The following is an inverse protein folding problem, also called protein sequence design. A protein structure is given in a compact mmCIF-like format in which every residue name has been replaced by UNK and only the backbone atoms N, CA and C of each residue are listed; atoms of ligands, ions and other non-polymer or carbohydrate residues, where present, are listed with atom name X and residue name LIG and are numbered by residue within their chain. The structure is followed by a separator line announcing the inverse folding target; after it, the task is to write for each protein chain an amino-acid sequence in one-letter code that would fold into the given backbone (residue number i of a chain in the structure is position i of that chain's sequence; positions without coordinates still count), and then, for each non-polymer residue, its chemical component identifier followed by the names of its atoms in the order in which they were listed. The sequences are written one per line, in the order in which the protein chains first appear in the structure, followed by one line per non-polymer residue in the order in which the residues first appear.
data_IF_764038686809
#
_entry.id   IF_764038686809
#
_cell.length_a   1.000
_cell.length_b   1.000
_cell.length_c   1.000
_cell.angle_alpha   90.00
_cell.angle_beta   90.00
_cell.angle_gamma   90.00
#
_symmetry.space_group_name_H-M   'P 1'
#
loop_
_entity.id
_entity.type
_entity.pdbx_description
1 polymer ?
#
# COMPACT_ATOMS: atom_id res chain seq x y z
N UNK A 1 55.77 24.87 -18.81
CA UNK A 1 55.76 23.85 -17.98
C UNK A 1 54.84 23.58 -16.64
N UNK A 2 54.05 23.28 -16.73
CA UNK A 2 52.51 22.89 -16.13
C UNK A 2 52.52 21.74 -15.01
N UNK A 3 52.77 21.91 -14.13
CA UNK A 3 52.28 20.62 -13.12
C UNK A 3 50.84 20.82 -13.23
N UNK A 4 50.37 19.56 -13.20
CA UNK A 4 48.87 19.43 -12.72
C UNK A 4 48.48 19.21 -11.17
N UNK A 5 47.70 19.40 -10.44
CA UNK A 5 47.46 18.48 -9.13
C UNK A 5 46.56 17.02 -9.21
N UNK A 6 47.61 16.17 -8.65
CA UNK A 6 46.13 15.13 -8.15
C UNK A 6 45.39 15.16 -7.03
N UNK A 7 44.30 15.11 -7.62
CA UNK A 7 42.77 14.94 -6.48
C UNK A 7 42.64 13.57 -6.68
N UNK A 8 43.14 13.72 -5.06
CA UNK A 8 42.60 12.06 -4.37
C UNK A 8 41.47 12.11 -4.59
N UNK A 9 40.30 11.73 -5.17
CA UNK A 9 38.76 11.28 -4.80
C UNK A 9 39.08 10.13 -3.65
N UNK A 10 38.82 10.22 -2.51
CA UNK A 10 38.50 9.82 -1.21
C UNK A 10 36.64 8.73 -1.69
N UNK A 11 36.78 8.01 -1.94
CA UNK A 11 35.57 6.97 -1.97
C UNK A 11 35.01 6.48 -0.24
N UNK A 12 34.30 7.44 0.32
CA UNK A 12 33.42 6.87 1.74
C UNK A 12 33.07 5.51 1.32
N UNK A 13 33.08 4.44 1.65
CA UNK A 13 32.81 3.17 1.88
C UNK A 13 31.96 2.97 3.34
N UNK A 14 30.41 3.55 2.80
CA UNK A 14 29.37 3.45 3.96
C UNK A 14 29.03 1.56 4.15
N UNK A 15 30.04 0.87 4.86
CA UNK A 15 29.80 0.13 5.57
C UNK A 15 28.73 0.08 7.02
N UNK A 16 27.54 -0.47 5.95
CA UNK A 16 26.43 -0.98 6.96
C UNK A 16 26.67 -1.82 7.76
N UNK A 17 26.90 -1.33 9.09
CA UNK A 17 26.85 -2.40 10.73
C UNK A 17 25.43 -2.63 11.11
N UNK A 18 25.01 -3.58 10.23
CA UNK A 18 23.85 -4.45 10.67
C UNK A 18 23.99 -4.81 12.55
N UNK A 19 23.21 -3.14 13.37
CA UNK A 19 22.89 -3.64 14.46
C UNK A 19 21.88 -4.41 14.82
N UNK A 20 21.90 -5.64 15.53
CA UNK A 20 20.77 -6.52 15.45
C UNK A 20 19.56 -5.35 16.86
N UNK A 21 19.48 -4.39 16.61
CA UNK A 21 18.33 -3.32 16.98
C UNK A 21 17.05 -4.61 17.47
N UNK A 22 16.86 -3.92 18.64
CA UNK A 22 15.64 -4.67 19.31
C UNK A 22 14.44 -4.68 17.98
N UNK A 23 13.95 -5.49 17.68
CA UNK A 23 12.98 -5.42 17.30
C UNK A 23 11.37 -6.27 17.44
N UNK A 24 10.56 -5.17 17.39
CA UNK A 24 9.15 -5.74 18.14
C UNK A 24 8.23 -6.21 17.38
N UNK A 25 7.42 -7.14 16.95
CA UNK A 25 6.43 -7.30 15.72
C UNK A 25 4.98 -7.03 17.26
N UNK A 26 4.01 -6.61 15.93
CA UNK A 26 2.93 -6.73 16.11
C UNK A 26 1.80 -7.89 16.92
N UNK A 27 1.21 -7.62 17.97
CA UNK A 27 0.25 -8.51 18.28
C UNK A 27 -1.27 -8.71 17.82
N UNK A 28 -1.59 -7.18 18.41
CA UNK A 28 -3.03 -6.84 19.12
C UNK A 28 -3.98 -7.18 19.70
N UNK A 29 -3.01 -8.19 20.54
CA UNK A 29 -3.54 -9.40 21.39
C UNK A 29 -4.66 -8.65 22.74
N UNK A 30 -3.99 -7.51 23.05
CA UNK A 30 -5.05 -6.60 24.26
C UNK A 30 -6.27 -6.21 23.87
N UNK A 31 -7.09 -6.53 22.46
CA UNK A 31 -8.20 -6.59 22.52
C UNK A 31 -8.43 -4.89 21.91
N UNK A 32 -7.69 -3.85 21.77
CA UNK A 32 -7.32 -2.52 21.91
C UNK A 32 -6.71 -2.73 20.14
N UNK A 33 -6.76 -1.74 19.62
CA UNK A 33 -5.64 -1.00 18.12
C UNK A 33 -4.35 -0.01 18.45
N UNK A 34 -4.72 0.18 19.78
CA UNK A 34 -3.63 1.49 20.26
C UNK A 34 -2.64 1.10 19.74
N UNK A 35 -2.13 1.91 18.76
CA UNK A 35 -0.26 1.54 18.37
C UNK A 35 0.68 2.14 19.38
N UNK A 36 -0.01 2.86 20.70
CA UNK A 36 1.22 3.50 21.50
C UNK A 36 0.56 2.55 23.05
N UNK A 37 0.00 1.38 22.31
CA UNK A 37 0.06 0.74 24.01
C UNK A 37 0.98 -0.31 24.05
N UNK A 38 2.13 -0.39 24.91
CA UNK A 38 3.33 -1.58 24.45
C UNK A 38 2.93 -2.36 24.78
N UNK A 39 1.62 -3.28 25.72
CA UNK A 39 1.23 -4.36 25.70
C UNK A 39 0.87 -5.17 24.30
N UNK A 40 0.36 -4.12 23.04
CA UNK A 40 0.19 -4.67 21.98
C UNK A 40 1.69 -5.32 20.68
N UNK A 41 2.56 -4.93 21.48
CA UNK A 41 3.90 -5.27 20.61
C UNK A 41 4.94 -6.24 21.61
N UNK A 42 5.72 -7.36 20.80
CA UNK A 42 6.21 -8.59 21.79
C UNK A 42 7.71 -8.50 20.82
N UNK A 43 8.66 -8.69 21.62
CA UNK A 43 10.15 -8.97 20.95
C UNK A 43 10.00 -10.05 20.25
N UNK A 44 10.57 -9.62 19.06
CA UNK A 44 10.78 -10.94 18.18
C UNK A 44 11.68 -12.05 18.82
N UNK A 45 12.64 -12.18 19.94
CA UNK A 45 13.63 -12.36 20.56
C UNK A 45 13.04 -13.18 21.71
N UNK A 46 12.57 -12.47 22.36
CA UNK A 46 12.41 -12.32 23.88
C UNK A 46 10.88 -12.87 24.15
N UNK A 47 9.86 -12.55 23.36
CA UNK A 47 8.69 -12.54 23.09
C UNK A 47 8.44 -11.89 25.18
N UNK A 48 9.15 -10.56 25.43
CA UNK A 48 8.39 -9.79 26.17
C UNK A 48 7.85 -8.20 25.54
N UNK A 49 6.92 -7.60 26.24
CA UNK A 49 6.99 -6.55 26.05
C UNK A 49 8.11 -4.96 26.05
N UNK A 50 7.89 -3.90 25.01
CA UNK A 50 8.80 -3.19 25.35
C UNK A 50 8.44 -2.57 26.68
N UNK A 51 9.74 -1.88 26.98
CA UNK A 51 9.78 -1.36 28.34
C UNK A 51 8.74 -0.30 28.55
N UNK A 52 7.92 0.16 29.87
CA UNK A 52 7.57 1.04 29.92
C UNK A 52 7.85 2.29 29.19
N UNK A 53 6.79 3.32 28.61
CA UNK A 53 6.80 4.11 28.20
C UNK A 53 8.00 4.50 26.55
N UNK A 54 8.14 3.12 26.63
CA UNK A 54 9.18 3.59 25.21
C UNK A 54 8.24 3.35 23.48
N UNK A 55 7.13 3.36 23.96
CA UNK A 55 6.38 3.25 22.73
C UNK A 55 5.02 4.41 23.29
N UNK A 56 5.75 5.75 23.32
CA UNK A 56 4.41 7.01 23.80
C UNK A 56 4.19 8.28 22.57
N UNK A 57 2.97 8.71 22.57
CA UNK A 57 2.56 9.98 21.92
C UNK A 57 3.85 10.73 22.14
N UNK A 58 3.98 11.53 21.17
CA UNK A 58 4.98 12.93 20.67
C UNK A 58 6.27 12.70 21.58
N UNK A 59 6.79 11.07 21.68
CA UNK A 59 8.42 10.61 22.33
C UNK A 59 8.95 10.47 21.04
N UNK A 60 10.46 10.69 21.24
CA UNK A 60 11.03 9.86 20.25
C UNK A 60 10.90 8.09 20.26
N UNK A 61 10.59 7.01 19.31
CA UNK A 61 10.52 5.58 19.69
C UNK A 61 11.80 5.18 18.38
N UNK A 62 12.73 5.14 19.68
CA UNK A 62 14.12 5.17 18.89
C UNK A 62 14.38 3.39 18.76
N UNK A 63 13.23 2.65 18.57
CA UNK A 63 12.92 0.82 18.39
C UNK A 63 12.42 0.44 16.97
N UNK A 64 12.76 -0.55 16.65
CA UNK A 64 12.51 -1.25 15.40
C UNK A 64 10.81 -2.29 15.57
N UNK A 65 9.81 -1.41 14.61
CA UNK A 65 8.62 -1.91 15.17
C UNK A 65 8.63 -2.74 13.82
N UNK A 66 7.34 -3.92 13.96
CA UNK A 66 6.71 -4.56 12.65
C UNK A 66 5.23 -4.64 12.76
N UNK A 67 4.16 -3.64 12.22
CA UNK A 67 3.27 -3.87 11.81
C UNK A 67 2.38 -4.93 11.51
N UNK A 68 1.49 -5.74 11.82
CA UNK A 68 0.89 -7.26 10.65
C UNK A 68 -0.74 -7.26 10.74
N UNK A 69 -1.21 -6.17 11.72
CA UNK A 69 -2.53 -5.91 11.15
C UNK A 69 -2.80 -4.51 11.56
N UNK A 70 -4.41 -4.35 12.08
CA UNK A 70 -4.91 -3.40 12.20
C UNK A 70 -4.26 -2.42 13.36
N UNK A 71 -3.66 -0.59 13.31
CA UNK A 71 -3.42 0.26 13.96
C UNK A 71 -3.98 1.02 14.70
N UNK A 72 -4.44 2.10 15.50
CA UNK A 72 -4.89 3.40 15.45
C UNK A 72 -3.53 4.23 16.53
N UNK A 73 -2.91 5.41 15.57
CA UNK A 73 -2.12 6.12 16.77
C UNK A 73 -2.74 7.17 16.30
N UNK A 74 -3.96 7.70 17.23
CA UNK A 74 -4.56 8.74 17.85
C UNK A 74 -3.33 10.41 18.26
N UNK A 75 -2.08 10.63 17.34
CA UNK A 75 -1.49 11.25 17.51
C UNK A 75 -0.43 11.32 17.18
N UNK A 76 0.60 11.99 16.50
CA UNK A 76 1.56 12.12 15.84
C UNK A 76 2.92 10.89 16.13
N UNK A 77 3.45 9.90 15.09
CA UNK A 77 4.39 9.09 15.75
C UNK A 77 5.69 10.24 15.21
N UNK A 78 6.84 9.82 16.28
CA UNK A 78 7.88 9.96 16.11
C UNK A 78 8.84 9.60 16.50
N UNK A 79 9.51 9.03 14.88
CA UNK A 79 10.27 7.91 14.96
C UNK A 79 11.62 7.78 15.23
N UNK A 80 11.75 8.86 15.68
CA UNK A 80 13.90 9.24 16.13
C UNK A 80 14.70 8.27 15.45
N UNK A 81 15.49 7.31 15.76
CA UNK A 81 16.27 6.53 14.81
C UNK A 81 15.77 4.77 14.91
N UNK A 82 14.50 5.12 15.24
CA UNK A 82 13.46 3.91 14.83
C UNK A 82 13.19 3.70 13.71
N UNK A 83 12.96 2.29 13.16
CA UNK A 83 12.41 1.90 11.95
C UNK A 83 10.86 1.13 11.98
N UNK A 84 9.91 1.92 11.41
CA UNK A 84 8.43 1.13 11.68
C UNK A 84 8.25 0.18 9.98
N UNK A 85 8.37 -1.48 10.74
CA UNK A 85 7.57 -1.81 8.93
C UNK A 85 6.18 -2.30 9.03
N UNK A 86 5.49 -2.01 7.57
CA UNK A 86 4.20 -2.24 7.74
C UNK A 86 3.93 -3.55 6.63
N UNK A 87 3.47 -4.47 6.69
CA UNK A 87 3.33 -5.52 6.22
C UNK A 87 2.09 -6.38 6.45
N UNK A 88 1.38 -6.85 5.68
CA UNK A 88 -0.14 -7.13 6.18
C UNK A 88 -0.98 -6.56 7.24
N UNK A 89 -0.78 -5.06 7.06
CA UNK A 89 -1.47 -4.14 8.17
C UNK A 89 -2.03 -2.98 7.77
N UNK A 90 -2.37 -2.12 8.46
CA UNK A 90 -3.33 -0.87 8.51
C UNK A 90 -2.66 -0.18 9.42
N UNK A 91 -1.96 0.86 9.27
CA UNK A 91 -1.86 2.02 10.55
C UNK A 91 -2.70 3.03 9.90
N UNK A 92 -3.45 4.02 10.69
CA UNK A 92 -4.23 4.98 10.33
C UNK A 92 -3.76 5.90 11.63
N UNK A 93 -2.79 6.88 11.23
CA UNK A 93 -2.08 7.99 12.21
C UNK A 93 -2.48 9.56 11.27
N UNK A 94 -1.85 10.25 12.86
CA UNK A 94 -2.05 11.73 12.23
C UNK A 94 -1.28 12.01 11.08
N UNK A 95 0.27 11.81 11.32
CA UNK A 95 1.13 12.19 10.63
C UNK A 95 3.03 11.69 11.52
N UNK A 96 3.67 11.44 10.48
CA UNK A 96 5.21 10.42 10.55
C UNK A 96 6.45 11.84 10.80
N UNK A 97 6.87 11.84 12.27
CA UNK A 97 7.79 12.78 12.72
C UNK A 97 9.14 11.83 12.42
N UNK A 98 10.33 12.41 11.41
CA UNK A 98 11.65 11.76 11.60
C UNK A 98 11.84 9.76 11.18
N UNK A 99 12.87 9.21 11.05
CA UNK A 99 12.58 8.21 11.01
C UNK A 99 12.49 7.53 9.56
N UNK A 100 12.31 6.48 9.39
CA UNK A 100 11.84 6.09 8.34
C UNK A 100 10.66 4.80 8.38
N UNK A 101 9.99 5.18 7.45
CA UNK A 101 9.11 3.65 7.70
C UNK A 101 8.95 3.22 6.09
N UNK A 102 8.47 1.37 6.66
CA UNK A 102 8.88 0.61 5.27
C UNK A 102 7.82 0.31 5.14
N UNK A 103 7.17 0.52 3.91
CA UNK A 103 5.63 -0.28 3.84
C UNK A 103 6.01 -1.27 3.06
N UNK A 104 5.34 -2.64 3.55
CA UNK A 104 5.81 -3.73 2.45
C UNK A 104 4.35 -4.45 1.90
N UNK A 105 4.27 -5.60 1.51
CA UNK A 105 2.87 -6.61 0.92
C UNK A 105 2.12 -6.19 1.67
N UNK A 106 1.23 -5.51 1.40
CA UNK A 106 -0.56 -5.57 1.84
C UNK A 106 -0.11 -4.61 3.01
N UNK A 107 0.85 -3.85 3.18
CA UNK A 107 1.00 -2.94 4.21
C UNK A 107 0.58 -1.21 3.82
N UNK A 108 -0.23 -0.93 4.53
CA UNK A 108 -1.06 0.36 4.18
C UNK A 108 -0.90 1.70 5.15
N UNK A 109 -0.25 2.24 5.07
CA UNK A 109 0.00 3.48 5.94
C UNK A 109 -1.37 4.96 5.39
N UNK A 110 -2.09 5.35 6.72
CA UNK A 110 -3.08 6.46 6.48
C UNK A 110 -2.68 7.65 6.89
N UNK A 111 -2.41 8.95 6.48
CA UNK A 111 -2.35 9.80 7.11
C UNK A 111 -3.16 10.76 7.29
N UNK A 112 -3.85 11.53 8.21
CA UNK A 112 -4.72 12.26 8.42
C UNK A 112 -4.27 13.87 8.38
N UNK A 113 -3.45 13.99 8.83
CA UNK A 113 -2.86 15.75 8.90
C UNK A 113 -2.36 16.30 7.18
N UNK A 114 -2.49 17.78 7.40
CA UNK A 114 -2.28 18.65 6.42
C UNK A 114 -0.50 18.46 6.08
N UNK A 115 -0.12 18.01 7.51
CA UNK A 115 1.24 18.09 7.34
C UNK A 115 1.52 16.62 7.62
N UNK A 116 1.76 15.66 6.53
CA UNK A 116 1.67 14.14 7.08
C UNK A 116 2.94 13.53 7.50
N UNK A 117 4.10 14.38 6.72
CA UNK A 117 5.76 14.47 7.29
C UNK A 117 5.93 14.80 7.70
N UNK A 118 6.98 14.77 8.26
CA UNK A 118 7.83 15.80 8.99
C UNK A 118 9.22 15.71 9.40
N UNK A 119 9.80 16.45 9.90
CA UNK A 119 11.28 15.94 10.18
C UNK A 119 12.34 15.48 9.53
N UNK A 120 12.37 15.40 8.40
CA UNK A 120 13.22 14.57 6.97
C UNK A 120 12.93 13.29 7.02
N UNK A 121 11.10 12.62 7.96
CA UNK A 121 10.78 11.32 7.66
C UNK A 121 10.79 10.80 6.17
N UNK A 122 11.37 9.18 6.26
CA UNK A 122 11.37 8.56 5.09
C UNK A 122 9.99 7.53 4.47
N UNK A 123 9.87 7.38 3.69
CA UNK A 123 8.84 6.46 3.54
C UNK A 123 9.52 5.69 2.04
N UNK A 124 10.17 4.12 2.37
CA UNK A 124 10.13 3.17 1.41
C UNK A 124 9.10 2.24 1.23
N UNK A 125 8.70 1.87 0.10
CA UNK A 125 8.02 0.88 -0.33
C UNK A 125 8.89 -0.19 -0.77
N UNK A 126 8.29 -1.23 -0.38
CA UNK A 126 9.90 -2.77 -1.01
C UNK A 126 8.79 -3.34 -1.22
N UNK A 127 7.36 -3.44 -0.84
CA UNK A 127 6.64 -4.36 -2.41
C UNK A 127 5.36 -3.34 -2.07
N UNK A 128 4.69 -4.51 -2.92
CA UNK A 128 3.15 -4.51 -3.81
C UNK A 128 2.40 -5.54 -3.40
N UNK A 129 0.95 -5.36 -3.72
CA UNK A 129 0.51 -4.32 -3.46
C UNK A 129 0.17 -3.34 -1.96
N UNK A 130 0.56 -2.24 -1.64
CA UNK A 130 0.91 -1.64 -0.85
C UNK A 130 0.70 0.34 -0.95
N UNK A 131 0.34 0.84 0.38
CA UNK A 131 -0.11 2.56 0.18
C UNK A 131 0.39 3.36 0.93
N UNK A 132 0.25 4.23 0.60
CA UNK A 132 0.65 5.72 1.41
C UNK A 132 -0.53 6.27 0.87
N UNK A 133 -1.29 6.85 2.23
CA UNK A 133 -2.69 7.45 1.72
C UNK A 133 -3.00 8.94 2.51
N UNK A 134 -2.96 10.11 2.07
CA UNK A 134 -3.26 11.02 2.98
C UNK A 134 -4.31 11.30 2.41
N UNK A 135 -5.26 11.97 3.52
CA UNK A 135 -6.51 12.64 3.76
C UNK A 135 -6.34 14.14 3.15
N UNK A 136 -5.51 14.84 3.29
CA UNK A 136 -5.67 16.27 3.68
C UNK A 136 -4.48 16.56 2.32
N UNK A 137 -3.74 16.06 1.87
CA UNK A 137 -2.93 16.53 0.80
C UNK A 137 -3.51 15.99 -0.80
N UNK A 138 -3.38 16.69 -1.34
CA UNK A 138 -3.75 16.30 -3.21
C UNK A 138 -2.36 16.38 -3.68
N UNK A 139 -2.81 15.20 -5.02
CA UNK A 139 -1.17 14.49 -5.48
C UNK A 139 -0.26 15.79 -5.74
N UNK A 140 -0.67 16.54 -6.43
CA UNK A 140 -0.03 17.68 -7.20
C UNK A 140 1.24 18.41 -5.27
N UNK A 141 0.42 18.42 -4.51
CA UNK A 141 0.86 19.41 -3.48
C UNK A 141 2.02 17.96 -2.58
N UNK A 142 1.34 16.98 -3.12
CA UNK A 142 2.10 15.82 -2.75
C UNK A 142 3.65 15.76 -3.18
N UNK A 143 3.12 15.76 -4.69
CA UNK A 143 4.87 15.73 -5.73
C UNK A 143 5.58 16.46 -5.06
N UNK A 144 4.99 17.82 -4.92
CA UNK A 144 5.89 18.94 -4.38
C UNK A 144 6.78 19.06 -3.46
N UNK A 145 5.87 18.66 -2.62
CA UNK A 145 6.59 18.79 -1.29
C UNK A 145 7.02 17.31 -0.48
N UNK A 146 6.83 16.25 -0.68
CA UNK A 146 7.14 15.19 -0.72
C UNK A 146 7.53 14.03 -0.87
N UNK A 147 7.54 14.54 -2.18
CA UNK A 147 8.48 13.62 -3.24
C UNK A 147 9.49 12.97 -2.91
N UNK A 148 10.77 14.03 -2.40
CA UNK A 148 11.64 13.47 -2.03
C UNK A 148 12.12 13.00 -0.71
N UNK A 149 10.86 12.70 0.12
CA UNK A 149 10.95 11.54 0.93
C UNK A 149 10.39 9.60 0.70
N UNK A 150 10.42 9.86 -0.65
CA UNK A 150 9.51 8.61 -1.49
C UNK A 150 10.97 7.75 -1.86
N UNK A 151 10.97 6.37 -1.30
CA UNK A 151 12.03 5.58 -2.20
C UNK A 151 10.84 4.40 -2.38
N UNK A 152 11.13 3.56 -3.43
CA UNK A 152 11.11 2.15 -4.18
C UNK A 152 12.47 1.40 -3.68
N UNK A 153 12.16 0.41 -3.18
CA UNK A 153 13.50 -0.30 -2.15
C UNK A 153 14.77 0.53 -2.34
N UNK A 154 14.88 1.56 -1.78
CA UNK A 154 15.64 2.94 -1.48
C UNK A 154 16.39 3.02 -2.78
N UNK A 155 15.78 3.34 -3.83
CA UNK A 155 15.78 3.92 -4.67
C UNK A 155 14.76 5.09 -4.82
N UNK A 156 15.62 6.51 -5.74
CA UNK A 156 14.57 7.76 -5.64
C UNK A 156 12.92 7.01 -6.07
N UNK A 157 12.21 7.99 -5.85
CA UNK A 157 10.63 8.09 -6.18
C UNK A 157 10.41 8.68 -7.29
N UNK A 158 10.19 8.39 -8.74
CA UNK A 158 10.15 8.78 -9.79
C UNK A 158 8.37 8.37 -10.23
N UNK A 159 8.01 9.53 -10.52
CA UNK A 159 6.56 9.76 -11.35
C UNK A 159 6.57 9.88 -12.20
N UNK A 160 5.86 8.76 -13.23
CA UNK A 160 4.92 8.08 -13.01
C UNK A 160 5.68 6.67 -13.63
N UNK A 161 7.25 6.39 -12.83
CA UNK A 161 7.97 5.54 -13.38
C UNK A 161 7.46 4.05 -12.18
N UNK A 162 8.20 4.31 -11.21
CA UNK A 162 8.46 3.59 -10.38
C UNK A 162 7.19 3.98 -9.00
N UNK A 163 6.65 4.82 -8.71
CA UNK A 163 5.48 5.05 -8.23
C UNK A 163 4.15 5.69 -9.21
N UNK A 164 2.75 5.72 -8.01
CA UNK A 164 1.68 5.93 -8.55
C UNK A 164 1.45 6.91 -7.81
N UNK A 165 0.99 8.39 -8.13
CA UNK A 165 -0.28 9.43 -7.37
C UNK A 165 -1.31 9.45 -7.73
N UNK A 166 -2.11 9.10 -7.06
CA UNK A 166 -3.71 8.64 -7.12
C UNK A 166 -4.22 10.12 -6.21
N UNK A 167 -5.53 10.84 -6.68
CA UNK A 167 -6.72 11.18 -6.17
C UNK A 167 -7.23 10.29 -4.86
N UNK A 168 -7.20 10.46 -3.65
CA UNK A 168 -7.97 10.23 -2.47
C UNK A 168 -9.18 11.13 -2.37
N UNK A 169 -11.08 11.51 -3.59
CA UNK A 169 -11.24 11.91 -3.10
C UNK A 169 -10.85 13.60 -3.58
N UNK A 170 -11.52 14.39 -2.73
CA UNK A 170 -11.56 16.02 -3.48
C UNK A 170 -9.94 16.56 -3.03
N UNK A 171 -9.73 16.16 -1.63
CA UNK A 171 -7.96 16.66 -0.74
C UNK A 171 -7.45 15.31 -0.38
N UNK A 172 -7.20 14.19 -0.75
CA UNK A 172 -6.37 13.74 -0.23
C UNK A 172 -6.05 13.31 -1.37
N UNK A 173 -4.63 12.06 -1.22
CA UNK A 173 -3.49 11.30 -2.25
C UNK A 173 -3.39 9.95 -1.80
N UNK A 174 -3.13 8.61 -2.73
CA UNK A 174 -3.13 7.59 -2.54
C UNK A 174 -1.86 7.57 -3.27
N UNK A 175 -0.44 7.21 -2.71
CA UNK A 175 0.98 7.04 -3.09
C UNK A 175 0.92 5.52 -3.29
N UNK A 176 1.63 4.31 -4.12
CA UNK A 176 1.81 3.27 -4.12
C UNK A 176 2.83 3.45 -5.11
N UNK A 177 3.53 2.27 -5.27
CA UNK A 177 4.51 1.13 -6.15
C UNK A 177 4.13 1.29 -6.87
N UNK A 178 4.46 1.53 -8.27
CA UNK A 178 4.14 1.11 -9.63
C UNK A 178 4.83 -0.25 -10.15
N UNK A 179 4.02 -1.59 -10.18
CA UNK A 179 4.78 -2.48 -10.20
C UNK A 179 3.84 -3.64 -11.25
N UNK A 180 3.85 -3.62 -12.32
CA UNK A 180 3.15 -4.61 -13.23
C UNK A 180 3.34 -5.87 -13.08
N UNK A 181 4.48 -6.41 -11.80
CA UNK A 181 4.43 -7.76 -11.84
C UNK A 181 3.39 -8.11 -10.32
N UNK A 182 2.91 -7.23 -10.10
CA UNK A 182 2.33 -7.56 -8.43
C UNK A 182 0.37 -8.13 -9.16
N UNK A 183 0.69 -9.44 -8.50
CA UNK A 183 -0.46 -9.67 -8.15
C UNK A 183 -1.57 -9.22 -7.71
N UNK A 184 -2.93 -9.04 -8.46
CA UNK A 184 -3.51 -7.93 -7.85
C UNK A 184 -5.31 -8.76 -7.81
N UNK A 185 -4.92 -9.01 -8.86
CA UNK A 185 -6.68 -10.29 -8.82
C UNK A 185 -6.21 -11.90 -8.96
N UNK A 186 -6.92 -12.60 -8.03
CA UNK A 186 -6.71 -14.21 -8.12
C UNK A 186 -8.38 -14.68 -8.58
N UNK A 187 -8.42 -15.11 -9.88
CA UNK A 187 -9.35 -15.74 -10.25
C UNK A 187 -9.24 -17.54 -10.00
N UNK A 188 -10.57 -18.55 -9.83
CA UNK A 188 -10.16 -19.60 -9.02
C UNK A 188 -11.63 -20.40 -10.04
N UNK A 189 -11.50 -21.62 -10.59
CA UNK A 189 -11.97 -22.59 -11.33
C UNK A 189 -13.29 -23.17 -10.66
N UNK A 190 -13.46 -23.14 -8.93
CA UNK A 190 -14.34 -23.42 -8.00
C UNK A 190 -15.29 -22.26 -7.88
N UNK A 191 -15.71 -22.62 -6.75
CA UNK A 191 -16.68 -21.35 -5.62
C UNK A 191 -15.55 -21.44 -4.73
N UNK A 192 -15.87 -20.33 -4.07
CA UNK A 192 -15.13 -20.07 -2.71
C UNK A 192 -13.58 -20.36 -2.69
N UNK A 193 -13.21 -19.83 -3.83
CA UNK A 193 -11.97 -19.92 -3.72
C UNK A 193 -10.63 -21.16 -4.13
N UNK A 194 -12.03 -21.89 -4.31
CA UNK A 194 -11.34 -23.36 -4.20
C UNK A 194 -11.16 -23.70 -5.85
N UNK A 195 -10.32 -24.79 -6.20
CA UNK A 195 -10.04 -25.21 -7.40
C UNK A 195 -8.20 -24.62 -8.00
N UNK A 196 -8.53 -24.34 -9.56
CA UNK A 196 -7.61 -24.14 -10.34
C UNK A 196 -7.48 -22.55 -10.24
N UNK A 197 -5.70 -21.97 -9.83
CA UNK A 197 -6.30 -20.73 -9.84
C UNK A 197 -5.47 -20.09 -10.90
N UNK A 198 -6.57 -19.06 -11.65
CA UNK A 198 -4.91 -18.13 -12.14
C UNK A 198 -4.70 -16.76 -11.68
N UNK A 199 -3.74 -16.29 -11.76
CA UNK A 199 -2.95 -14.89 -11.21
C UNK A 199 -2.37 -13.85 -11.88
N UNK A 200 -3.58 -12.80 -11.91
CA UNK A 200 -4.15 -11.63 -13.03
C UNK A 200 -2.75 -10.35 -12.37
N UNK A 201 -2.07 -9.82 -12.92
CA UNK A 201 -1.06 -8.85 -12.94
C UNK A 201 -2.16 -7.23 -13.21
N UNK A 202 -2.03 -5.91 -12.65
CA UNK A 202 -2.61 -5.01 -13.34
C UNK A 202 -2.32 -4.61 -14.89
N UNK A 203 -2.67 -3.38 -15.49
CA UNK A 203 -2.84 -2.99 -16.73
C UNK A 203 -2.60 -3.45 -18.10
N UNK A 204 -2.44 -5.43 -17.92
CA UNK A 204 -2.48 -5.94 -18.99
C UNK A 204 -4.11 -6.53 -19.01
N UNK A 205 -4.25 -6.58 -20.52
CA UNK A 205 -5.52 -7.54 -20.90
C UNK A 205 -5.38 -8.99 -21.42
N UNK A 206 -5.95 -9.68 -20.37
CA UNK A 206 -6.36 -11.02 -20.02
C UNK A 206 -7.47 -11.79 -20.75
N UNK A 207 -7.51 -12.25 -22.42
CA UNK A 207 -8.59 -12.49 -23.27
C UNK A 207 -8.37 -13.91 -23.73
N UNK A 208 -9.33 -15.16 -23.47
CA UNK A 208 -9.10 -16.30 -24.20
C UNK A 208 -7.80 -17.07 -23.78
N UNK A 209 -6.51 -17.64 -24.30
CA UNK A 209 -5.61 -18.34 -23.64
C UNK A 209 -4.70 -17.39 -22.72
N UNK A 210 -4.76 -15.90 -22.76
CA UNK A 210 -4.08 -15.57 -21.88
C UNK A 210 -4.41 -15.21 -20.48
N UNK A 211 -6.12 -15.63 -20.24
CA UNK A 211 -6.17 -15.83 -18.90
C UNK A 211 -5.67 -17.37 -18.52
N UNK A 212 -4.91 -17.42 -17.40
CA UNK A 212 -3.92 -18.34 -16.93
C UNK A 212 -4.81 -19.44 -16.89
N UNK A 213 -3.74 -21.05 -16.60
CA UNK A 213 -4.31 -22.01 -17.07
C UNK A 213 -5.85 -22.29 -17.07
N UNK A 214 -5.87 -21.98 -18.28
CA UNK A 214 -7.30 -22.26 -19.33
C UNK A 214 -8.66 -22.09 -18.60
N UNK A 215 -8.82 -20.70 -17.77
CA UNK A 215 -9.41 -20.79 -16.83
C UNK A 215 -10.78 -20.04 -17.38
N UNK A 216 -10.19 -19.69 -18.97
CA UNK A 216 -11.45 -19.36 -19.67
C UNK A 216 -12.78 -20.14 -19.89
N UNK A 217 -13.69 -19.13 -19.31
CA UNK A 217 -15.27 -19.96 -18.89
C UNK A 217 -15.34 -20.90 -18.08
N UNK A 218 -14.74 -21.28 -17.25
CA UNK A 218 -14.26 -21.91 -16.00
C UNK A 218 -14.16 -21.59 -14.98
N UNK A 219 -14.04 -19.72 -15.02
CA UNK A 219 -13.68 -18.67 -13.33
C UNK A 219 -15.02 -19.43 -12.80
N UNK A 220 -15.71 -19.49 -11.20
CA UNK A 220 -16.56 -19.28 -10.74
C UNK A 220 -16.31 -18.21 -9.28
N UNK A 221 -15.39 -18.03 -8.88
CA UNK A 221 -14.91 -17.24 -8.16
C UNK A 221 -13.49 -16.52 -8.16
N UNK A 222 -13.64 -15.22 -7.45
CA UNK A 222 -12.18 -14.59 -7.31
C UNK A 222 -12.11 -13.58 -6.10
N UNK A 223 -10.74 -13.48 -5.82
CA UNK A 223 -10.66 -12.30 -4.66
C UNK A 223 -9.64 -11.05 -5.58
N UNK A 224 -10.39 -9.69 -5.44
CA UNK A 224 -9.46 -8.68 -6.19
C UNK A 224 -8.97 -7.80 -5.01
N UNK A 225 -7.69 -7.51 -4.68
CA UNK A 225 -6.84 -7.04 -4.02
C UNK A 225 -7.37 -5.53 -3.68
N UNK A 226 -7.60 -4.69 -2.47
CA UNK A 226 -8.21 -3.28 -2.52
C UNK A 226 -6.53 -2.11 -3.36
N UNK A 227 -7.34 -1.34 -3.23
CA UNK A 227 -6.96 -0.21 -4.42
C UNK A 227 -7.04 -0.70 -6.34
N UNK A 228 -8.26 -2.05 -6.61
CA UNK A 228 -8.09 -2.07 -7.60
C UNK A 228 -9.57 -2.51 -8.17
N UNK A 229 -9.45 -2.20 -9.79
CA UNK A 229 -10.59 -2.34 -10.15
C UNK A 229 -10.57 -3.62 -11.33
N UNK A 230 -11.37 -4.77 -11.32
CA UNK A 230 -11.49 -5.28 -12.51
C UNK A 230 -12.39 -5.26 -13.39
N UNK A 231 -12.44 -5.45 -14.43
CA UNK A 231 -13.91 -5.56 -15.74
C UNK A 231 -13.49 -6.85 -16.19
N UNK A 232 -14.47 -7.61 -15.77
CA UNK A 232 -15.19 -9.36 -16.88
C UNK A 232 -15.78 -8.85 -17.56
N UNK A 233 -15.87 -9.43 -18.71
CA UNK A 233 -16.74 -9.37 -19.88
C UNK A 233 -16.68 -11.13 -20.61
N UNK A 234 -17.47 -11.51 -21.26
CA UNK A 234 -17.73 -13.11 -21.78
C UNK A 234 -17.59 -12.82 -23.45
N UNK A 235 -17.25 -12.07 -23.63
CA UNK A 235 -16.62 -11.80 -25.29
C UNK A 235 -14.82 -11.66 -25.00
N UNK A 236 -14.48 -11.45 -26.15
CA UNK A 236 -12.88 -12.12 -26.20
C UNK A 236 -12.58 -10.24 -26.34
N UNK A 237 -13.01 -9.57 -26.71
CA UNK A 237 -12.73 -8.43 -27.07
C UNK A 237 -13.50 -7.08 -25.99
N UNK A 238 -13.39 -7.59 -25.01
CA UNK A 238 -14.28 -6.88 -23.64
C UNK A 238 -16.07 -6.81 -24.33
N UNK A 239 -16.46 -6.52 -25.09
CA UNK A 239 -18.21 -6.83 -25.20
C UNK A 239 -18.77 -7.53 -24.44
N UNK A 240 -20.01 -7.56 -24.61
CA UNK A 240 -21.13 -8.30 -24.66
C UNK A 240 -21.83 -7.85 -22.68
N UNK A 241 -21.73 -9.09 -22.17
CA UNK A 241 -22.41 -9.24 -20.83
C UNK A 241 -20.92 -8.52 -19.57
N UNK A 242 -20.81 -7.63 -19.04
CA UNK A 242 -20.03 -7.33 -18.75
C UNK A 242 -20.42 -6.97 -17.16
N UNK A 243 -19.41 -7.00 -16.18
CA UNK A 243 -19.01 -6.23 -14.34
C UNK A 243 -17.82 -5.74 -14.10
N UNK A 244 -18.02 -4.95 -13.61
CA UNK A 244 -16.72 -3.88 -13.07
C UNK A 244 -17.49 -4.45 -11.68
N UNK A 245 -16.06 -4.81 -10.66
CA UNK A 245 -15.11 -4.68 -9.51
C UNK A 245 -14.62 -4.32 -8.93
N UNK A 246 -15.12 -3.07 -7.98
CA UNK A 246 -14.42 -2.23 -7.55
C UNK A 246 -13.95 -2.73 -5.77
N UNK A 247 -12.38 -3.12 -5.33
CA UNK A 247 -12.38 -3.22 -4.52
C UNK A 247 -11.47 -1.83 -4.25
N UNK A 248 -12.38 -1.29 -3.36
CA UNK A 248 -12.36 0.62 -2.83
C UNK A 248 -10.88 0.58 -1.98
N UNK A 249 -11.29 0.52 -0.93
CA UNK A 249 -10.62 0.57 0.22
C UNK A 249 -10.52 -1.13 1.52
N UNK A 250 -11.02 -1.92 0.94
CA UNK A 250 -11.13 -3.79 1.52
C UNK A 250 -11.05 -4.99 -0.06
N UNK A 251 -10.67 -5.35 0.31
CA UNK A 251 -10.49 -6.34 -0.69
C UNK A 251 -11.66 -6.95 -1.29
N UNK A 252 -11.90 -7.03 -2.10
CA UNK A 252 -13.35 -7.71 -2.82
C UNK A 252 -13.23 -9.66 -3.09
N UNK A 253 -14.18 -10.09 -2.05
CA UNK A 253 -14.11 -11.66 -1.98
C UNK A 253 -15.96 -11.57 -3.09
N UNK A 254 -15.39 -12.53 -4.27
CA UNK A 254 -16.62 -12.92 -4.81
C UNK A 254 -16.73 -14.58 -4.78
N UNK A 255 -17.27 -15.38 -3.52
CA UNK A 255 -17.25 -16.75 -3.55
C UNK A 255 -17.97 -17.38 -4.72
N UNK A 256 -19.20 -17.04 -5.49
CA UNK A 256 -20.07 -17.28 -6.88
C UNK A 256 -20.19 -15.87 -7.78
N UNK A 257 -19.89 -16.12 -8.68
CA UNK A 257 -19.84 -15.26 -9.90
C UNK A 257 -21.37 -14.89 -10.05
N UNK A 258 -21.63 -13.50 -10.23
CA UNK A 258 -23.23 -13.83 -10.86
C UNK A 258 -23.45 -14.47 -12.16
N UNK A 259 -25.25 -14.71 -12.36
CA UNK A 259 -25.13 -15.70 -13.14
C UNK A 259 -24.84 -15.11 -14.37
N UNK A 260 -24.81 -13.28 -14.77
CA UNK A 260 -24.93 -12.76 -16.09
C UNK A 260 -23.24 -13.09 -16.12
N UNK A 261 -22.43 -13.49 -15.56
CA UNK A 261 -20.74 -13.68 -16.25
C UNK A 261 -20.63 -15.42 -16.10
N UNK A 262 -21.70 -16.02 -15.57
CA UNK A 262 -21.17 -17.20 -15.01
C UNK A 262 -21.06 -18.35 -16.40
N UNK A 263 -19.85 -19.37 -15.79
CA UNK A 263 -19.44 -19.93 -17.43
C UNK A 263 -18.95 -18.60 -18.79
N UNK A 264 -18.93 -17.64 -18.39
CA UNK A 264 -18.82 -16.76 -19.39
C UNK A 264 -18.03 -16.21 -19.87
N UNK A 265 -16.74 -15.42 -19.03
CA UNK A 265 -15.51 -14.97 -18.73
C UNK A 265 -14.67 -15.58 -20.21
N UNK A 266 -14.82 -14.23 -20.66
CA UNK A 266 -12.90 -14.21 -21.74
C UNK A 266 -12.70 -13.24 -22.29
N UNK A 267 -12.76 -12.17 -20.74
CA UNK A 267 -12.06 -11.00 -20.90
C UNK A 267 -11.98 -10.68 -19.81
N UNK A 268 -10.40 -10.05 -19.06
CA UNK A 268 -10.51 -9.50 -17.85
C UNK A 268 -9.48 -8.54 -17.96
N UNK A 269 -9.61 -7.02 -17.78
CA UNK A 269 -8.87 -6.64 -17.42
C UNK A 269 -8.72 -5.38 -16.29
N UNK A 270 -7.65 -5.39 -15.37
CA UNK A 270 -7.48 -5.30 -14.02
C UNK A 270 -6.75 -3.68 -14.13
N UNK A 271 -7.16 -2.47 -13.44
CA UNK A 271 -6.60 -1.20 -13.47
C UNK A 271 -6.77 -1.22 -12.55
N UNK A 272 -5.33 -0.34 -11.58
CA UNK A 272 -5.42 0.39 -10.45
C UNK A 272 -6.55 1.27 -10.45
N UNK A 273 -7.18 1.40 -9.61
CA UNK A 273 -8.57 2.23 -8.80
C UNK A 273 -7.95 3.76 -8.82
N UNK A 274 -9.07 4.78 -8.85
CA UNK A 274 -8.84 6.36 -8.74
C UNK A 274 -10.07 6.77 -8.03
N UNK A 275 -9.51 7.03 -6.85
CA UNK A 275 -11.27 8.14 -6.00
C UNK A 275 -11.21 9.30 -6.27
N UNK A 276 -12.17 9.39 -7.98
CA UNK A 276 -12.60 10.52 -8.09
C UNK A 276 -13.16 11.39 -7.08
N UNK A 277 -12.77 13.01 -7.06
CA UNK A 277 -13.80 13.56 -6.54
C UNK A 277 -14.91 13.67 -7.06
N UNK A 278 -16.23 13.58 -7.34
CA UNK A 278 -17.53 14.09 -7.62
C UNK A 278 -17.50 15.51 -7.59
N UNK A 279 -16.91 16.21 -9.06
CA UNK A 279 -17.60 17.54 -9.38
C UNK A 279 -18.73 17.18 -9.95
N UNK A 280 -20.26 17.44 -10.07
CA UNK A 280 -21.45 17.34 -10.62
C UNK A 280 -22.29 16.51 -9.69
N UNK A 281 -22.88 16.34 -8.86
CA UNK A 281 -24.24 16.61 -8.31
C UNK A 281 -25.51 17.09 -9.40
N UNK A 282 -26.16 16.51 -9.99
CA UNK A 282 -27.58 16.99 -10.59
C UNK A 282 -28.85 17.02 -9.77
N UNK A 283 -28.22 18.10 -8.73
CA UNK A 283 -29.32 18.68 -7.19
C UNK A 283 -28.52 19.08 -6.48
N UNK A 284 -28.72 20.41 -5.90
CA UNK A 284 -28.53 21.08 -4.77
C UNK A 284 -28.41 21.06 -3.63
N UNK A 285 -27.42 20.39 -2.98
CA UNK A 285 -27.23 20.12 -1.54
C UNK A 285 -26.81 20.51 -0.40
N UNK A 286 -27.20 21.43 0.44
CA UNK A 286 -27.31 22.48 1.26
C UNK A 286 -25.63 21.60 2.32
N UNK A 287 -24.52 22.75 2.26
CA UNK A 287 -23.19 22.19 2.94
C UNK A 287 -22.27 21.16 1.82
N UNK A 288 -22.13 21.59 0.75
CA UNK A 288 -20.49 21.44 -0.02
C UNK A 288 -20.19 22.29 -0.09
N UNK A 289 -19.72 23.54 0.24
CA UNK A 289 -18.63 24.35 -0.15
C UNK A 289 -17.21 24.03 0.84
#
# INVERSE_FOLDING_TARGET
MFKKPLFFLSFLLLVFINTEGQNYYWTGTTGNSSFFDEENWLDTLTGQIPSPESINPNKDININLTLTCEAEANAPIHLGTGILKIENGVLNANSILGGNVIISKNGYLNLSDSVPLLNNSQIDFSASPSWLRTILVKPADFFTNYISQITVNGQIALYPENIRIDNYYANGSVVRKEDSSTIVLKVYSGKSLQGDLGEIAPNEIYNGEKIPNNLEKNIQSFLLHKGYMATFAVNYDGTGKSKVFIASESDVVVEELPSLLNNGISFIRVIPWNWAAKKGIGGHHFGLD
#
